data_IF_987145026583
#
_entry.id   IF_987145026583
#
_cell.length_a   1.000
_cell.length_b   1.000
_cell.length_c   1.000
_cell.angle_alpha   90.00
_cell.angle_beta   90.00
_cell.angle_gamma   90.00
#
_symmetry.space_group_name_H-M   'P 1'
#
loop_
_entity.id
_entity.type
_entity.pdbx_description
1 polymer ?
#
# COMPACT_ATOMS: atom_id res chain seq x y z
N UNK A 1 -16.29 -9.89 -15.31
CA UNK A 1 -15.17 -10.70 -14.91
C UNK A 1 -15.22 -11.55 -14.24
N UNK A 2 -16.19 -11.62 -13.55
CA UNK A 2 -16.69 -12.96 -12.36
C UNK A 2 -17.02 -13.80 -13.15
N UNK A 3 -17.88 -13.77 -14.64
CA UNK A 3 -18.37 -14.28 -14.71
C UNK A 3 -17.11 -15.17 -16.43
N UNK A 4 -16.12 -14.02 -16.71
CA UNK A 4 -15.11 -14.48 -17.38
C UNK A 4 -14.13 -15.73 -16.97
N UNK A 5 -14.06 -16.53 -17.86
CA UNK A 5 -12.73 -17.82 -17.84
C UNK A 5 -11.43 -17.22 -17.20
N UNK A 6 -10.65 -17.79 -16.06
CA UNK A 6 -9.65 -17.18 -15.94
C UNK A 6 -8.40 -16.52 -16.89
N UNK A 7 -8.45 -17.70 -17.90
CA UNK A 7 -7.46 -17.57 -19.26
C UNK A 7 -8.11 -16.38 -19.83
N UNK A 8 -9.20 -15.91 -19.75
CA UNK A 8 -9.85 -14.68 -20.51
C UNK A 8 -8.72 -13.13 -19.16
N UNK A 9 -9.36 -13.43 -18.48
CA UNK A 9 -8.32 -12.61 -17.77
C UNK A 9 -6.99 -12.48 -17.48
N UNK A 10 -6.42 -13.64 -17.71
CA UNK A 10 -5.05 -13.46 -17.95
C UNK A 10 -4.17 -12.85 -19.40
N UNK A 11 -5.21 -12.93 -20.25
CA UNK A 11 -5.31 -12.27 -21.59
C UNK A 11 -4.89 -10.89 -21.35
N UNK A 12 -5.86 -10.16 -20.37
CA UNK A 12 -6.20 -8.61 -20.62
C UNK A 12 -5.07 -8.37 -19.26
N UNK A 13 -4.07 -9.29 -18.48
CA UNK A 13 -3.05 -9.28 -17.41
C UNK A 13 -1.75 -9.06 -18.04
N UNK A 14 -1.41 -9.52 -19.00
CA UNK A 14 -0.17 -9.94 -20.03
C UNK A 14 0.55 -8.71 -19.96
N UNK A 15 1.53 -8.60 -18.96
CA UNK A 15 2.73 -7.75 -19.59
C UNK A 15 2.91 -7.05 -17.76
N UNK A 16 1.58 -6.74 -17.32
CA UNK A 16 1.54 -6.15 -15.76
C UNK A 16 2.22 -7.67 -14.66
N UNK A 17 2.45 -8.45 -14.76
CA UNK A 17 3.26 -9.68 -13.69
C UNK A 17 2.41 -10.05 -12.83
N UNK A 18 3.26 -10.34 -11.84
CA UNK A 18 2.39 -10.86 -10.50
C UNK A 18 0.95 -11.27 -10.79
N UNK A 19 0.90 -12.50 -11.57
CA UNK A 19 -0.46 -13.00 -12.05
C UNK A 19 -1.21 -13.61 -10.47
N UNK A 20 -0.82 -13.86 -9.52
CA UNK A 20 -1.30 -14.17 -8.35
C UNK A 20 -2.54 -12.71 -8.00
N UNK A 21 -1.95 -11.80 -8.52
CA UNK A 21 -3.03 -10.65 -8.34
C UNK A 21 -4.16 -10.78 -9.24
N UNK A 22 -3.84 -10.84 -10.64
CA UNK A 22 -5.26 -11.26 -11.40
C UNK A 22 -6.41 -12.63 -10.97
N UNK A 23 -5.00 -13.77 -10.04
CA UNK A 23 -6.47 -14.72 -9.67
C UNK A 23 -7.15 -14.27 -8.57
N UNK A 24 -6.53 -13.41 -7.64
CA UNK A 24 -6.91 -12.79 -6.23
C UNK A 24 -8.39 -12.30 -6.98
N UNK A 25 -7.70 -11.02 -7.67
CA UNK A 25 -8.93 -10.47 -8.35
C UNK A 25 -10.43 -11.05 -9.22
N UNK A 26 -9.63 -12.30 -9.73
CA UNK A 26 -10.98 -12.41 -10.58
C UNK A 26 -11.86 -13.65 -9.08
N UNK A 27 -11.02 -14.24 -8.11
CA UNK A 27 -11.68 -14.86 -7.28
C UNK A 27 -12.41 -14.02 -5.94
N UNK A 28 -11.78 -12.87 -6.28
CA UNK A 28 -13.20 -11.86 -5.34
C UNK A 28 -13.95 -10.98 -6.24
N UNK A 29 -14.14 -11.09 -7.73
CA UNK A 29 -15.37 -10.66 -8.37
C UNK A 29 -16.06 -11.89 -7.89
N UNK A 30 -15.75 -13.33 -8.30
CA UNK A 30 -17.03 -14.31 -7.91
C UNK A 30 -17.45 -14.36 -6.61
N UNK A 31 -16.66 -14.18 -5.50
CA UNK A 31 -17.33 -13.81 -4.33
C UNK A 31 -18.27 -13.02 -4.24
N UNK A 32 -18.55 -11.68 -4.86
CA UNK A 32 -18.65 -10.44 -4.34
C UNK A 32 -20.14 -10.65 -5.52
N UNK A 33 -19.94 -11.33 -6.44
CA UNK A 33 -21.05 -12.15 -6.90
C UNK A 33 -22.37 -12.88 -6.31
N UNK A 34 -21.79 -14.07 -5.69
CA UNK A 34 -22.34 -15.33 -5.40
C UNK A 34 -22.57 -15.14 -3.94
N UNK A 35 -21.41 -14.04 -2.73
CA UNK A 35 -22.13 -13.62 -1.55
C UNK A 35 -22.69 -12.14 -1.29
N UNK A 36 -22.56 -11.53 -2.08
CA UNK A 36 -22.81 -10.38 -1.81
C UNK A 36 -23.56 -9.43 -2.79
N UNK A 37 -24.02 -10.21 -3.66
CA UNK A 37 -25.40 -9.58 -5.31
C UNK A 37 -24.50 -9.09 -5.77
N UNK A 38 -23.05 -8.77 -6.36
CA UNK A 38 -22.66 -7.81 -6.88
C UNK A 38 -21.78 -6.40 -6.12
N UNK A 39 -22.58 -6.27 -5.25
CA UNK A 39 -22.22 -5.27 -4.62
C UNK A 39 -20.99 -5.55 -3.42
N UNK A 40 -20.15 -4.36 -3.27
CA UNK A 40 -19.10 -4.65 -2.36
C UNK A 40 -19.08 -4.14 -1.07
N UNK A 41 -19.18 -5.11 -0.19
CA UNK A 41 -19.01 -4.82 1.37
C UNK A 41 -18.52 -3.83 1.52
N UNK A 42 -18.75 -3.16 2.83
CA UNK A 42 -19.03 -1.44 3.07
C UNK A 42 -17.95 -1.26 4.66
N UNK A 43 -17.78 -2.62 5.35
CA UNK A 43 -17.64 -3.36 6.59
C UNK A 43 -15.90 -3.77 6.21
N UNK A 44 -14.96 -3.68 7.30
CA UNK A 44 -14.00 -3.85 7.64
C UNK A 44 -13.89 -5.62 7.38
N UNK A 45 -14.79 -6.10 7.99
CA UNK A 45 -14.29 -7.70 8.51
C UNK A 45 -15.06 -8.57 7.43
N UNK A 46 -15.64 -7.78 6.37
CA UNK A 46 -16.16 -8.88 5.08
C UNK A 46 -15.24 -8.73 4.04
N UNK A 47 -14.48 -7.04 4.10
CA UNK A 47 -13.90 -6.78 2.84
C UNK A 47 -12.25 -7.67 3.24
N UNK A 48 -12.28 -7.90 4.64
CA UNK A 48 -10.98 -8.96 4.81
C UNK A 48 -10.94 -10.05 4.23
N UNK A 49 -12.12 -10.69 4.12
CA UNK A 49 -12.51 -11.82 3.59
C UNK A 49 -12.08 -12.46 2.39
N UNK A 50 -12.26 -11.25 1.48
CA UNK A 50 -12.08 -11.07 0.34
C UNK A 50 -10.57 -11.38 -0.75
N UNK A 51 -10.59 -12.48 -1.05
CA UNK A 51 -8.93 -12.89 -1.54
C UNK A 51 -8.06 -11.86 -2.07
N UNK A 52 -7.00 -12.02 -1.96
CA UNK A 52 -6.08 -10.86 -1.82
C UNK A 52 -6.00 -9.50 -1.57
N UNK A 53 -6.66 -9.83 -0.03
CA UNK A 53 -7.52 -8.06 0.30
C UNK A 53 -6.54 -8.51 1.55
N UNK A 54 -5.60 -7.29 2.27
CA UNK A 54 -4.59 -7.29 3.61
C UNK A 54 -5.04 -6.07 4.37
N UNK A 55 -4.61 -5.86 5.65
CA UNK A 55 -4.71 -4.78 6.13
C UNK A 55 -4.74 -3.02 5.53
N UNK A 56 -3.69 -3.01 4.08
CA UNK A 56 -3.14 -2.13 4.03
C UNK A 56 -4.35 -1.52 2.89
N UNK A 57 -4.90 -2.58 1.79
CA UNK A 57 -5.89 -2.69 0.59
C UNK A 57 -7.66 -2.29 1.38
N UNK A 58 -7.81 -3.05 2.48
CA UNK A 58 -8.98 -2.48 3.34
C UNK A 58 -9.00 -1.74 3.55
N UNK A 59 -7.93 -0.83 4.20
CA UNK A 59 -7.94 0.64 4.81
C UNK A 59 -7.96 1.61 3.78
N UNK A 60 -7.72 1.16 2.72
CA UNK A 60 -7.55 2.08 1.28
C UNK A 60 -8.96 1.87 1.22
N UNK A 61 -9.56 0.73 0.39
CA UNK A 61 -10.70 0.82 0.05
C UNK A 61 -11.46 1.50 0.73
N UNK A 62 -12.02 0.94 2.21
CA UNK A 62 -12.93 1.87 2.99
C UNK A 62 -12.55 3.09 2.95
N UNK A 63 -11.68 3.71 3.23
CA UNK A 63 -11.12 5.28 2.87
C UNK A 63 -11.66 5.85 1.87
N UNK A 64 -11.37 5.81 0.59
CA UNK A 64 -11.26 6.05 -0.32
C UNK A 64 -12.93 5.83 -1.62
N UNK A 65 -13.10 4.32 -1.82
CA UNK A 65 -14.80 3.82 -1.59
C UNK A 65 -15.40 4.23 -1.15
N UNK A 66 -15.83 4.39 0.27
CA UNK A 66 -16.52 4.38 1.52
C UNK A 66 -16.64 5.78 2.66
N UNK A 67 -15.58 6.36 2.12
CA UNK A 67 -15.47 7.62 2.88
C UNK A 67 -15.24 7.39 4.25
N UNK A 68 -14.81 6.17 4.99
CA UNK A 68 -14.95 5.85 6.38
C UNK A 68 -13.76 5.82 6.56
N UNK A 69 -13.72 6.53 8.12
CA UNK A 69 -11.84 7.07 8.48
C UNK A 69 -11.11 5.62 9.10
N UNK A 70 -10.66 5.48 7.59
CA UNK A 70 -9.23 3.80 8.00
C UNK A 70 -8.22 4.88 8.19
N UNK A 71 -7.26 4.02 8.59
CA UNK A 71 -5.96 4.42 8.87
C UNK A 71 -5.01 3.72 7.72
N UNK A 72 -5.09 4.64 6.46
CA UNK A 72 -3.87 3.98 5.83
C UNK A 72 -2.76 4.03 5.86
N UNK A 73 -1.88 2.95 5.97
CA UNK A 73 -0.09 2.09 6.29
C UNK A 73 0.01 1.79 5.60
N UNK A 74 1.35 2.61 4.45
CA UNK A 74 2.09 2.23 3.25
C UNK A 74 3.13 2.56 3.78
N UNK A 75 4.12 2.18 3.12
CA UNK A 75 5.18 2.58 2.89
C UNK A 75 6.13 3.82 2.71
N UNK A 76 4.80 4.93 2.06
CA UNK A 76 4.74 6.36 1.93
C UNK A 76 4.79 6.82 3.10
N UNK A 77 3.63 6.50 3.55
CA UNK A 77 2.56 6.37 5.08
C UNK A 77 3.97 6.63 6.36
N UNK A 78 4.07 5.11 6.51
CA UNK A 78 5.59 4.84 7.44
C UNK A 78 6.51 6.03 7.37
N UNK A 79 7.13 6.36 6.19
CA UNK A 79 7.79 7.73 5.79
C UNK A 79 7.49 8.50 6.49
N UNK A 80 6.52 9.24 5.97
CA UNK A 80 6.01 10.28 6.60
C UNK A 80 5.68 10.74 8.61
N UNK A 81 5.63 9.61 8.58
CA UNK A 81 5.40 9.09 9.70
C UNK A 81 6.18 9.32 10.55
N UNK A 82 7.47 8.49 10.24
CA UNK A 82 8.73 8.60 11.26
C UNK A 82 9.33 10.06 10.78
N UNK A 83 9.52 10.60 9.79
CA UNK A 83 10.01 12.10 9.50
C UNK A 83 9.70 13.17 10.18
N UNK A 84 8.49 13.09 10.58
CA UNK A 84 7.25 14.00 11.02
C UNK A 84 7.66 13.65 12.17
N UNK A 85 7.83 12.31 13.11
CA UNK A 85 7.73 12.52 14.78
C UNK A 85 9.09 12.39 15.13
N UNK A 86 10.50 11.89 13.94
CA UNK A 86 12.00 11.75 14.27
C UNK A 86 11.89 10.67 14.62
N UNK A 87 11.53 9.46 14.23
CA UNK A 87 11.55 8.42 14.62
C UNK A 87 12.69 7.79 13.59
N UNK A 88 13.68 7.23 14.54
CA UNK A 88 14.94 6.74 13.53
C UNK A 88 15.18 5.42 14.23
N UNK A 89 14.17 4.80 15.07
CA UNK A 89 14.42 3.25 15.37
C UNK A 89 13.74 2.53 14.25
N UNK A 90 14.25 0.70 14.28
CA UNK A 90 14.31 -0.15 13.10
C UNK A 90 12.45 -0.31 13.34
N UNK A 91 12.09 -0.31 12.19
CA UNK A 91 10.56 0.30 11.45
C UNK A 91 9.35 -0.66 12.12
N UNK A 92 10.16 -1.97 12.15
CA UNK A 92 9.32 -3.14 12.76
C UNK A 92 9.32 -3.04 14.30
N UNK A 93 9.96 -2.69 15.16
CA UNK A 93 9.78 -2.06 16.82
C UNK A 93 9.10 -1.24 16.97
N UNK A 94 9.05 -0.13 15.97
CA UNK A 94 8.53 0.71 15.99
C UNK A 94 6.87 1.08 15.25
N UNK A 95 6.50 0.11 14.79
CA UNK A 95 5.66 -0.01 14.31
C UNK A 95 4.04 0.18 15.01
N UNK A 96 3.74 -0.04 15.94
CA UNK A 96 2.82 0.42 16.68
C UNK A 96 2.86 1.88 17.46
N UNK A 97 3.81 2.55 17.53
CA UNK A 97 3.89 3.56 17.69
C UNK A 97 3.46 4.59 16.25
N UNK A 98 4.19 4.36 15.10
CA UNK A 98 3.85 4.45 13.66
C UNK A 98 2.32 4.42 13.46
N UNK A 99 1.69 3.25 14.12
CA UNK A 99 0.02 3.39 14.07
C UNK A 99 -0.59 4.27 15.10
N UNK A 100 -0.36 4.32 15.88
CA UNK A 100 -0.98 5.49 16.94
C UNK A 100 -0.51 6.93 16.35
N UNK A 101 0.37 7.11 15.83
CA UNK A 101 0.60 8.34 14.85
C UNK A 101 -0.15 8.52 14.32
N UNK A 102 0.00 7.84 12.90
CA UNK A 102 -0.59 7.83 11.46
C UNK A 102 -2.35 7.80 11.96
N UNK A 103 -2.92 6.89 13.37
CA UNK A 103 -4.51 7.00 13.31
C UNK A 103 -4.87 8.63 13.69
N UNK A 104 -3.88 8.89 14.98
CA UNK A 104 -4.18 10.47 15.24
C UNK A 104 -4.33 11.26 14.19
N UNK A 105 -3.75 11.06 13.38
CA UNK A 105 -3.80 11.98 12.07
C UNK A 105 -4.70 11.84 11.36
N UNK A 106 -5.47 10.71 11.13
CA UNK A 106 -6.52 10.33 9.85
C UNK A 106 -8.06 11.35 10.19
N UNK A 107 -8.32 11.70 9.67
CA UNK A 107 -9.17 13.03 8.81
C UNK A 107 -10.75 11.46 9.32
N UNK A 108 -11.57 12.70 10.28
CA UNK A 108 -13.08 11.26 10.39
C UNK A 108 -13.96 12.53 9.18
N UNK A 109 -13.58 13.63 9.44
CA UNK A 109 -14.35 14.57 8.88
C UNK A 109 -14.26 14.03 6.71
N UNK A 110 -13.14 13.92 6.58
CA UNK A 110 -12.51 13.98 5.11
C UNK A 110 -11.54 12.58 4.87
N UNK A 111 -12.07 11.34 5.22
CA UNK A 111 -11.41 10.12 5.02
C UNK A 111 -10.80 9.70 3.62
N UNK A 112 -11.47 10.23 2.90
CA UNK A 112 -11.04 10.09 1.31
C UNK A 112 -10.01 10.57 1.16
N UNK A 113 -10.35 12.32 1.15
CA UNK A 113 -9.40 12.95 1.14
C UNK A 113 -7.99 13.36 1.80
N UNK A 114 -7.58 13.12 3.36
CA UNK A 114 -6.60 12.54 3.64
C UNK A 114 -6.17 11.73 3.25
N UNK A 115 -6.46 10.23 2.59
CA UNK A 115 -6.23 9.67 2.43
C UNK A 115 -5.28 9.12 1.34
N UNK A 116 -6.03 10.10 0.08
CA UNK A 116 -5.04 10.75 -1.02
C UNK A 116 -3.71 11.50 -1.02
N UNK A 117 -4.39 12.39 -0.42
CA UNK A 117 -3.18 13.73 0.20
C UNK A 117 -1.98 13.00 0.68
N UNK A 118 -1.95 12.52 1.50
CA UNK A 118 -1.15 11.80 2.50
C UNK A 118 -0.36 11.04 1.47
N UNK A 119 -0.63 10.02 0.43
CA UNK A 119 -0.27 9.36 -0.08
C UNK A 119 0.65 10.20 -1.13
N UNK A 120 0.01 10.66 -1.48
CA UNK A 120 0.40 11.89 -2.89
C UNK A 120 1.41 12.71 -2.08
N UNK A 121 1.36 13.34 -1.17
CA UNK A 121 2.60 13.94 -0.09
C UNK A 121 4.01 12.61 0.11
N UNK A 122 3.70 11.67 -0.16
CA UNK A 122 4.65 10.90 -0.10
C UNK A 122 5.12 10.53 -1.05
N UNK A 123 4.28 10.19 -2.77
CA UNK A 123 4.80 10.02 -3.70
C UNK A 123 5.65 11.51 -4.50
N UNK A 124 5.10 12.72 -4.26
CA UNK A 124 6.24 13.99 -4.39
C UNK A 124 6.33 15.11 -4.09
N UNK A 125 6.61 14.69 -2.60
CA UNK A 125 7.01 15.93 -1.45
C UNK A 125 8.07 15.04 -0.72
N UNK A 126 7.29 14.73 0.37
CA UNK A 126 8.20 13.58 1.43
C UNK A 126 8.63 12.40 0.66
N UNK A 127 9.64 12.07 -0.69
CA UNK A 127 10.24 11.35 -1.23
C UNK A 127 11.51 10.73 -0.59
N UNK A 128 12.05 9.23 -0.62
CA UNK A 128 12.61 8.85 -0.40
C UNK A 128 13.69 9.11 -0.22
N UNK A 129 13.86 9.77 -1.76
CA UNK A 129 15.87 10.44 -1.54
C UNK A 129 15.29 12.04 -1.77
N UNK A 130 15.98 12.73 -1.64
CA UNK A 130 15.71 14.71 -1.77
C UNK A 130 14.34 15.25 -1.45
N UNK A 131 14.10 14.74 -0.53
CA UNK A 131 12.10 15.12 -0.14
C UNK A 131 12.60 16.65 -0.39
N UNK A 132 11.26 17.12 -0.73
CA UNK A 132 10.95 18.73 -1.20
C UNK A 132 10.98 19.20 0.27
N UNK A 133 11.29 19.32 1.61
CA UNK A 133 11.02 19.65 2.71
C UNK A 133 10.20 21.64 2.52
N UNK A 134 11.27 22.17 1.77
CA UNK A 134 10.76 22.99 1.67
C UNK A 134 8.73 23.77 0.97
N UNK A 135 9.04 22.83 0.12
CA UNK A 135 7.05 23.12 -0.43
C UNK A 135 6.41 22.05 0.80
N UNK A 136 6.77 21.17 1.51
CA UNK A 136 6.05 20.47 2.43
C UNK A 136 4.98 21.21 3.63
N UNK A 137 3.77 20.64 3.49
CA UNK A 137 2.92 21.26 4.42
C UNK A 137 2.95 21.24 5.61
N UNK A 138 3.57 20.65 5.96
CA UNK A 138 3.89 20.08 7.35
C UNK A 138 5.33 20.39 7.65
N UNK A 139 5.87 21.37 6.86
CA UNK A 139 7.66 21.44 7.16
C UNK A 139 7.40 22.26 9.09
N UNK A 140 6.39 23.10 9.14
CA UNK A 140 6.64 23.26 10.64
C UNK A 140 6.95 22.63 11.45
N UNK A 141 6.19 21.63 11.90
CA UNK A 141 6.10 20.41 12.70
C UNK A 141 6.69 19.12 12.57
N UNK A 142 7.58 19.24 11.69
CA UNK A 142 8.47 18.19 11.09
C UNK A 142 9.56 18.07 11.87
N UNK A 143 10.45 17.11 12.55
CA UNK A 143 11.56 17.11 13.59
C UNK A 143 12.21 16.51 13.12
N UNK A 144 12.36 16.19 11.56
CA UNK A 144 13.51 15.70 10.55
C UNK A 144 13.74 16.75 9.30
N UNK A 145 13.42 17.87 9.05
CA UNK A 145 13.07 18.50 8.34
C UNK A 145 14.43 19.29 7.73
N UNK A 146 15.22 19.27 8.80
CA UNK A 146 17.30 20.04 9.03
C UNK A 146 18.06 18.31 8.95
N UNK A 147 17.39 17.41 8.71
CA UNK A 147 18.20 16.70 9.80
C UNK A 147 19.38 16.16 8.14
N UNK A 148 20.53 16.36 7.96
CA UNK A 148 21.43 15.94 7.04
C UNK A 148 21.25 14.24 6.55
N UNK A 149 21.02 13.34 7.06
CA UNK A 149 20.54 12.35 6.94
C UNK A 149 18.83 11.89 7.16
N UNK A 150 18.07 12.92 6.78
CA UNK A 150 16.68 12.29 6.21
C UNK A 150 16.45 11.17 5.71
N UNK A 151 17.22 10.91 4.51
CA UNK A 151 17.05 10.21 3.22
C UNK A 151 16.85 8.67 4.16
N UNK A 152 17.81 8.52 5.45
CA UNK A 152 17.85 7.23 6.19
C UNK A 152 16.83 7.00 7.32
N UNK A 153 15.84 7.93 6.76
CA UNK A 153 14.38 7.65 7.83
C UNK A 153 13.17 7.61 6.86
N UNK A 154 12.46 6.50 7.08
CA UNK A 154 12.79 5.19 8.18
C UNK A 154 13.88 4.18 7.99
N UNK A 155 14.16 3.96 9.33
CA UNK A 155 15.46 2.71 9.12
C UNK A 155 14.54 1.37 8.94
N UNK A 156 15.01 0.93 7.59
CA UNK A 156 14.84 -0.35 7.28
C UNK A 156 15.55 -1.46 7.36
N UNK A 157 15.63 -1.84 7.96
CA UNK A 157 16.58 -3.21 8.02
C UNK A 157 16.23 -4.49 7.09
N UNK A 158 17.15 -4.11 5.37
CA UNK A 158 16.60 -4.76 4.32
C UNK A 158 16.80 -6.35 4.62
N UNK A 159 15.86 -6.87 4.65
CA UNK A 159 16.25 -8.64 4.54
C UNK A 159 17.10 -9.20 3.60
N UNK A 160 18.00 -10.18 4.25
CA UNK A 160 19.21 -10.59 3.17
C UNK A 160 18.61 -11.13 2.25
N UNK A 161 19.41 -10.80 0.77
CA UNK A 161 18.66 -11.35 -0.46
C UNK A 161 19.40 -12.93 -0.52
N UNK A 162 17.66 -13.39 0.09
CA UNK A 162 18.11 -15.19 -0.74
C UNK A 162 18.38 -15.46 -1.95
N UNK A 163 19.41 -16.46 -2.31
CA UNK A 163 19.94 -16.48 -3.51
C UNK A 163 19.11 -17.70 -4.28
N UNK A 164 18.79 -17.77 -5.36
CA UNK A 164 18.28 -18.75 -5.83
C UNK A 164 18.92 -19.18 -7.37
N UNK A 165 19.20 -20.41 -6.99
CA UNK A 165 19.62 -20.91 -8.35
C UNK A 165 18.58 -21.70 -9.11
N UNK A 166 18.46 -21.17 -10.58
CA UNK A 166 17.35 -21.83 -11.55
C UNK A 166 18.70 -22.38 -12.34
N UNK A 167 17.53 -23.04 -13.40
CA UNK A 167 17.75 -23.42 -14.59
C UNK A 167 16.95 -23.10 -15.60
N UNK A 168 17.21 -22.33 -17.05
CA UNK A 168 16.52 -22.54 -17.85
C UNK A 168 16.85 -23.07 -18.87
N UNK A 169 16.09 -23.66 -19.47
CA UNK A 169 15.72 -24.45 -20.97
C UNK A 169 15.56 -23.68 -22.04
N UNK A 170 16.09 -23.69 -23.22
CA UNK A 170 15.51 -23.09 -24.54
C UNK A 170 15.31 -24.48 -25.22
N UNK A 171 14.13 -24.67 -25.38
CA UNK A 171 13.71 -25.73 -26.69
C UNK A 171 13.58 -25.11 -27.73
N UNK A 172 14.61 -25.21 -29.03
CA UNK A 172 14.50 -24.64 -30.36
C UNK A 172 13.71 -25.76 -31.26
N UNK A 173 12.80 -26.10 -31.63
CA UNK A 173 12.62 -26.66 -33.06
C UNK A 173 13.12 -26.07 -34.08
N UNK A 174 14.21 -27.26 -35.01
CA UNK A 174 14.87 -26.72 -36.18
C UNK A 174 14.08 -27.32 -37.17
N UNK A 175 13.42 -26.27 -37.84
CA UNK A 175 12.55 -26.98 -39.23
C UNK A 175 13.78 -26.70 -40.45
#
# INVERSE_FOLDING_TARGET
>A
MAAAPLEEVYFYWQGLGYYTRARSLHATAQTIMEQYGGRFPDNRQDVLKLKGIGEYTVASFLALAFNQPETVIDGNVIRIICRMYGFTGPVEKIMPLIREKAQALTSTKHPADYASAIMDLGAGVCTPKKPQCLLCPWQEHCQSKNLPDIENIPNRTKPAKKEKHGSVYLICNRK
#
